data_IF_194454460818
#
_entry.id   IF_194454460818
#
_cell.length_a   1.000
_cell.length_b   1.000
_cell.length_c   1.000
_cell.angle_alpha   90.00
_cell.angle_beta   90.00
_cell.angle_gamma   90.00
#
_symmetry.space_group_name_H-M   'P 1'
#
loop_
_entity.id
_entity.type
_entity.pdbx_description
1 polymer ?
#
# COMPACT_ATOMS: atom_id res chain seq x y z
N UNK A 1 12.54 11.29 15.21
CA UNK A 1 12.07 12.87 14.17
C UNK A 1 13.97 13.11 14.48
N UNK A 2 14.73 13.36 13.46
CA UNK A 2 15.95 13.53 12.92
C UNK A 2 16.30 14.55 12.25
N UNK A 3 17.79 15.29 12.50
CA UNK A 3 17.81 16.57 11.46
C UNK A 3 18.63 16.29 10.53
N UNK A 4 18.67 14.86 9.96
CA UNK A 4 19.22 14.75 8.31
C UNK A 4 18.94 15.10 7.60
N UNK A 5 17.56 15.90 7.50
CA UNK A 5 16.73 15.80 6.71
C UNK A 5 15.96 17.46 6.57
N UNK A 6 16.03 18.21 5.40
CA UNK A 6 15.77 19.28 5.14
C UNK A 6 13.97 19.25 5.30
N UNK A 7 14.00 20.88 5.97
CA UNK A 7 12.25 21.34 6.59
C UNK A 7 11.33 21.13 5.18
N UNK A 8 10.36 19.92 5.26
CA UNK A 8 9.52 19.87 4.17
C UNK A 8 9.77 18.61 3.86
N UNK A 9 10.73 18.07 3.78
CA UNK A 9 11.24 16.59 3.37
C UNK A 9 10.73 15.40 4.32
N UNK A 10 10.02 14.40 4.51
CA UNK A 10 9.78 13.40 4.84
C UNK A 10 10.65 11.89 3.83
N UNK A 11 11.06 10.64 4.50
CA UNK A 11 11.45 9.26 4.47
C UNK A 11 10.69 8.40 4.57
N UNK A 12 10.06 7.78 3.52
CA UNK A 12 9.73 6.30 4.18
C UNK A 12 10.06 5.26 2.97
N UNK A 13 11.13 4.59 3.56
CA UNK A 13 11.53 3.45 2.48
C UNK A 13 10.83 2.50 2.01
N UNK A 14 11.17 2.40 0.77
CA UNK A 14 10.23 1.52 -0.12
C UNK A 14 10.60 -0.32 0.55
N UNK A 15 9.68 -1.44 -0.26
CA UNK A 15 9.60 -2.47 -0.01
C UNK A 15 8.92 -2.88 1.71
N UNK A 16 8.46 -1.62 2.19
CA UNK A 16 7.07 -2.06 3.06
C UNK A 16 5.81 -3.04 2.11
N UNK A 17 5.30 -3.90 2.97
CA UNK A 17 4.68 -4.63 2.55
C UNK A 17 3.04 -4.10 2.63
N UNK A 18 2.46 -3.81 1.36
CA UNK A 18 1.13 -3.43 1.27
C UNK A 18 0.37 -4.28 2.30
N UNK A 19 -0.42 -3.48 2.96
CA UNK A 19 -1.33 -3.84 4.14
C UNK A 19 -2.58 -3.15 4.04
N UNK A 20 -3.81 -3.45 2.83
CA UNK A 20 -4.99 -3.37 3.09
C UNK A 20 -6.20 -3.19 4.11
N UNK A 21 -6.43 -2.19 4.75
CA UNK A 21 -7.47 -2.85 6.23
C UNK A 21 -8.91 -3.29 5.04
N UNK A 22 -9.44 -3.21 3.91
CA UNK A 22 -10.16 -4.04 3.19
C UNK A 22 -9.72 -4.50 2.24
N UNK A 23 -9.59 -5.62 1.51
CA UNK A 23 -8.86 -6.51 0.39
C UNK A 23 -9.92 -6.03 -0.61
N UNK A 24 -9.18 -5.61 -1.79
CA UNK A 24 -9.81 -5.13 -2.95
C UNK A 24 -10.40 -3.84 -2.99
N UNK A 25 -10.96 -3.02 -1.86
CA UNK A 25 -11.73 -1.73 -1.72
C UNK A 25 -10.27 -0.76 -2.42
N UNK A 26 -11.08 0.14 -3.11
CA UNK A 26 -10.23 0.97 -3.76
C UNK A 26 -10.23 2.30 -2.73
N UNK A 27 -9.38 2.57 -2.77
CA UNK A 27 -8.76 3.88 -1.55
C UNK A 27 -8.81 3.26 -0.16
N UNK A 28 -8.74 2.17 0.01
CA UNK A 28 -8.82 2.11 1.62
C UNK A 28 -7.23 2.05 2.23
N UNK A 29 -7.45 2.47 3.46
CA UNK A 29 -6.14 2.48 4.39
C UNK A 29 -5.15 1.67 4.26
N UNK A 30 -4.02 1.66 3.67
CA UNK A 30 -2.73 0.63 3.97
C UNK A 30 -2.63 1.02 5.82
N UNK A 31 -2.66 -0.52 6.41
CA UNK A 31 -2.64 -0.86 8.18
C UNK A 31 -1.09 -0.72 8.17
N UNK A 32 -0.07 -0.93 7.24
CA UNK A 32 1.59 -0.44 7.72
C UNK A 32 2.55 0.50 7.27
N UNK A 33 2.60 0.50 5.65
CA UNK A 33 2.96 1.63 5.44
C UNK A 33 3.79 1.98 4.05
N UNK A 34 2.85 0.93 2.91
CA UNK A 34 3.62 1.30 1.45
C UNK A 34 3.77 2.16 1.28
N UNK A 35 4.90 3.22 0.68
CA UNK A 35 4.60 4.27 0.21
C UNK A 35 4.49 4.42 -1.19
N UNK A 36 4.60 3.24 -2.16
CA UNK A 36 4.05 3.59 -3.50
C UNK A 36 2.52 3.47 -3.54
N UNK A 37 1.69 3.55 -2.29
CA UNK A 37 0.61 3.77 -2.48
C UNK A 37 -0.08 5.41 -2.72
N UNK A 38 1.09 6.09 -2.39
CA UNK A 38 1.23 7.83 -2.45
C UNK A 38 2.18 8.54 -3.80
N UNK A 39 2.03 7.20 -4.60
CA UNK A 39 3.15 7.41 -5.51
C UNK A 39 2.61 7.99 -7.03
N UNK A 40 2.57 8.49 -7.84
CA UNK A 40 1.94 8.74 -9.66
C UNK A 40 2.61 7.88 -10.06
N UNK A 41 1.74 6.92 -10.92
CA UNK A 41 2.06 5.95 -12.49
C UNK A 41 2.05 7.39 -13.39
N UNK A 42 2.70 7.88 -13.70
CA UNK A 42 3.54 8.73 -14.82
C UNK A 42 4.95 8.60 -15.31
N UNK A 43 4.72 8.09 -16.80
CA UNK A 43 6.00 8.20 -17.42
C UNK A 43 7.14 9.21 -17.56
N UNK A 44 8.11 9.06 -17.24
CA UNK A 44 9.18 10.78 -17.04
C UNK A 44 9.02 11.53 -17.99
N UNK A 45 8.86 10.96 -19.33
CA UNK A 45 8.66 11.72 -20.64
C UNK A 45 8.63 10.99 -21.68
N UNK A 46 7.71 11.66 -22.77
CA UNK A 46 7.24 11.15 -24.04
C UNK A 46 8.53 10.61 -24.75
N UNK A 47 9.43 10.65 -24.47
CA UNK A 47 10.81 9.85 -25.24
C UNK A 47 10.63 8.38 -24.38
N UNK A 48 11.24 8.64 -22.68
CA UNK A 48 11.74 7.21 -22.08
C UNK A 48 10.45 6.67 -21.49
N UNK A 49 9.66 6.84 -21.28
CA UNK A 49 8.92 6.20 -20.37
C UNK A 49 9.36 5.57 -19.69
N UNK A 50 9.87 6.32 -18.64
CA UNK A 50 10.25 5.26 -17.46
C UNK A 50 9.86 5.64 -16.47
N UNK A 51 10.28 5.03 -14.97
CA UNK A 51 9.04 5.14 -13.61
C UNK A 51 9.75 6.71 -13.11
N UNK A 52 8.55 7.60 -12.50
CA UNK A 52 8.63 8.69 -11.63
C UNK A 52 8.55 8.43 -10.18
N UNK A 53 8.68 7.51 -10.05
CA UNK A 53 7.92 7.03 -8.69
C UNK A 53 8.52 8.06 -7.06
N UNK A 54 9.84 8.79 -6.92
CA UNK A 54 10.15 9.48 -6.20
C UNK A 54 9.98 11.02 -6.20
N UNK A 55 9.35 11.09 -7.42
CA UNK A 55 8.45 12.44 -7.20
C UNK A 55 7.10 12.57 -6.67
N UNK A 56 7.01 12.69 -5.64
CA UNK A 56 5.52 13.14 -4.80
C UNK A 56 5.53 13.60 -3.80
N UNK A 57 4.34 14.16 -3.70
CA UNK A 57 4.16 15.54 -2.90
C UNK A 57 2.69 15.05 -1.99
N UNK A 58 2.99 14.61 -0.72
CA UNK A 58 2.06 14.58 0.35
C UNK A 58 2.04 15.57 1.90
N UNK A 59 1.00 15.37 2.49
CA UNK A 59 0.87 15.93 3.41
C UNK A 59 0.85 14.91 4.93
N UNK A 60 1.31 15.63 5.65
CA UNK A 60 1.44 14.49 6.97
C UNK A 60 0.42 15.37 7.93
N UNK A 61 -0.80 14.40 8.99
CA UNK A 61 -1.28 14.39 9.86
C UNK A 61 -1.14 13.25 11.08
N UNK A 62 -1.47 14.12 12.22
CA UNK A 62 -1.85 12.99 13.51
C UNK A 62 -3.10 12.56 12.86
N UNK A 63 -2.86 10.87 13.14
CA UNK A 63 -4.02 10.27 12.97
C UNK A 63 -4.62 10.45 14.31
N UNK A 64 -6.04 10.27 13.98
CA UNK A 64 -7.04 10.47 15.15
C UNK A 64 -8.35 9.61 15.14
N UNK A 65 -8.26 8.66 14.27
CA UNK A 65 -9.09 7.29 14.01
C UNK A 65 -9.08 6.19 15.04
N UNK A 66 -9.69 5.33 15.09
CA UNK A 66 -9.37 4.10 15.73
C UNK A 66 -8.27 3.35 14.79
N UNK A 67 -7.05 3.11 15.80
CA UNK A 67 -5.76 2.54 15.12
C UNK A 67 -6.27 1.25 14.28
N UNK A 68 -6.05 0.55 13.52
CA UNK A 68 -6.71 -0.32 12.56
C UNK A 68 -5.53 -1.43 13.26
N UNK A 69 -5.50 -2.58 13.02
CA UNK A 69 -4.69 -3.67 13.11
C UNK A 69 -4.13 -4.22 11.74
N UNK A 70 -2.76 -4.35 11.95
CA UNK A 70 -1.88 -5.05 10.97
C UNK A 70 -2.52 -6.30 9.76
N UNK A 71 -2.71 -5.90 8.75
CA UNK A 71 -3.25 -7.20 8.11
C UNK A 71 -2.19 -8.11 7.26
N UNK A 72 -0.93 -7.34 7.00
CA UNK A 72 -0.26 -8.21 5.86
C UNK A 72 0.65 -9.25 6.09
N UNK A 73 1.01 -9.43 7.64
CA UNK A 73 1.54 -10.48 8.12
C UNK A 73 0.74 -11.49 8.62
N UNK A 74 -0.43 -11.69 8.55
CA UNK A 74 -0.84 -12.94 9.26
C UNK A 74 -1.48 -14.25 8.23
N UNK A 75 -0.78 -14.13 6.65
CA UNK A 75 -1.00 -15.14 6.11
C UNK A 75 -2.72 -15.13 5.31
N UNK A 76 -2.76 -15.54 4.43
CA UNK A 76 -4.19 -15.96 3.99
C UNK A 76 -5.36 -16.54 4.98
N UNK A 77 -6.68 -16.20 4.69
CA UNK A 77 -7.33 -17.58 5.43
C UNK A 77 -7.52 -18.23 4.61
N UNK A 78 -8.00 -19.66 5.66
CA UNK A 78 -8.17 -21.31 4.64
C UNK A 78 -9.17 -21.23 4.82
N UNK A 79 -9.28 -21.59 3.34
CA UNK A 79 -11.09 -22.36 3.14
C UNK A 79 -10.73 -23.64 3.04
N UNK A 80 -11.64 -24.40 3.55
CA UNK A 80 -11.45 -25.86 3.49
C UNK A 80 -12.91 -26.47 2.73
N UNK A 81 -13.64 -25.92 2.47
CA UNK A 81 -14.83 -26.50 1.83
C UNK A 81 -14.78 -26.02 0.09
N UNK A 82 -13.75 -25.68 -0.36
CA UNK A 82 -13.64 -25.15 -1.59
C UNK A 82 -13.05 -26.36 -2.68
N UNK A 83 -13.38 -27.43 -3.77
CA UNK A 83 -12.75 -28.54 -4.43
C UNK A 83 -11.69 -27.68 -4.73
N UNK A 84 -10.17 -28.25 -4.58
CA UNK A 84 -9.39 -27.56 -5.17
C UNK A 84 -8.95 -27.66 -6.52
N UNK A 85 -9.65 -28.46 -7.35
CA UNK A 85 -9.65 -28.29 -8.96
C UNK A 85 -10.89 -27.96 -9.50
N UNK A 86 -11.37 -27.32 -8.69
CA UNK A 86 -12.62 -25.87 -9.16
C UNK A 86 -13.33 -25.17 -8.45
N UNK A 87 -12.53 -23.93 -7.33
CA UNK A 87 -12.59 -23.34 -6.36
C UNK A 87 -13.67 -22.00 -7.18
N UNK A 88 -13.57 -21.79 -8.23
CA UNK A 88 -14.36 -20.69 -9.08
C UNK A 88 -15.74 -20.94 -9.04
N UNK A 89 -16.52 -22.57 -8.96
CA UNK A 89 -17.50 -23.05 -8.66
C UNK A 89 -18.29 -22.82 -7.59
N UNK A 90 -17.17 -22.87 -6.24
CA UNK A 90 -17.70 -23.18 -4.84
C UNK A 90 -18.18 -21.46 -4.25
N UNK A 91 -17.54 -20.56 -4.98
CA UNK A 91 -17.45 -19.49 -4.69
C UNK A 91 -18.97 -18.53 -4.83
N UNK A 92 -19.32 -18.77 -5.93
CA UNK A 92 -20.70 -18.25 -6.44
C UNK A 92 -22.11 -18.30 -5.52
#
# INVERSE_FOLDING_TARGET
MTDDYMAGVCRIHEGAWYSPLEGGKAGTICTYGDPNVLTQDIGSSKLAQATSAASALVQIEKYTGPVPAVTGFNGPTEVTDINPLFPAMDLA
#
